data_IF_119396981532
#
_entry.id   IF_119396981532
#
_cell.length_a   1.000
_cell.length_b   1.000
_cell.length_c   1.000
_cell.angle_alpha   90.00
_cell.angle_beta   90.00
_cell.angle_gamma   90.00
#
_symmetry.space_group_name_H-M   'P 1'
#
loop_
_entity.id
_entity.type
_entity.pdbx_description
1 polymer ?
#
# COMPACT_ATOMS: atom_id res chain seq x y z
N UNK A 1 21.64 -8.23 38.78
CA UNK A 1 21.30 -7.56 38.05
C UNK A 1 21.88 -7.62 36.79
N UNK A 2 21.27 -8.44 35.56
CA UNK A 2 21.38 -8.56 34.21
C UNK A 2 19.79 -7.79 33.48
N UNK A 3 20.58 -7.14 32.46
CA UNK A 3 19.43 -5.87 32.13
C UNK A 3 18.08 -7.12 30.88
N UNK A 4 17.31 -6.66 31.43
CA UNK A 4 16.30 -7.13 30.77
C UNK A 4 16.81 -6.59 28.94
N UNK A 5 17.27 -6.47 28.16
CA UNK A 5 16.93 -6.42 26.77
C UNK A 5 15.24 -6.35 26.27
N UNK A 6 14.89 -4.70 26.39
CA UNK A 6 13.60 -4.27 26.03
C UNK A 6 13.85 -4.65 24.83
N UNK A 7 12.89 -5.15 23.99
CA UNK A 7 12.64 -5.40 22.28
C UNK A 7 12.23 -4.17 22.07
N UNK A 8 12.59 -3.82 21.12
CA UNK A 8 11.82 -2.10 20.63
C UNK A 8 10.53 -2.32 20.68
N UNK A 9 9.69 -3.76 20.01
CA UNK A 9 8.71 -2.91 19.94
C UNK A 9 7.87 -4.66 20.42
N UNK A 10 6.89 -4.75 22.06
CA UNK A 10 6.46 -5.95 22.15
C UNK A 10 5.33 -6.20 20.95
N UNK A 11 5.77 -7.44 20.53
CA UNK A 11 4.34 -8.10 19.53
C UNK A 11 3.23 -8.22 19.83
N UNK A 12 3.16 -8.12 21.20
CA UNK A 12 1.48 -8.10 21.97
C UNK A 12 0.90 -6.39 22.10
N UNK A 13 1.75 -5.72 22.03
CA UNK A 13 2.02 -4.55 21.60
C UNK A 13 1.27 -3.71 20.41
N UNK A 14 2.05 -4.08 19.32
CA UNK A 14 2.17 -3.75 18.13
C UNK A 14 0.77 -4.43 17.48
N UNK A 15 0.19 -6.06 17.92
CA UNK A 15 -0.99 -6.38 17.51
C UNK A 15 -2.51 -5.47 17.99
N UNK A 16 -1.98 -4.68 19.35
CA UNK A 16 -2.83 -4.04 19.50
C UNK A 16 -3.08 -3.15 18.71
N UNK A 17 -2.09 -2.13 18.67
CA UNK A 17 -2.35 -0.68 18.02
C UNK A 17 -2.71 -1.56 16.52
N UNK A 18 -2.32 -2.27 15.86
CA UNK A 18 -3.05 -2.46 14.54
C UNK A 18 -4.34 -3.20 14.83
N UNK A 19 -5.06 -3.48 15.95
CA UNK A 19 -5.99 -4.09 16.01
C UNK A 19 -7.19 -2.68 16.35
N UNK A 20 -6.43 -2.14 16.81
CA UNK A 20 -7.27 -0.35 17.34
C UNK A 20 -7.22 0.24 15.57
N UNK A 21 -6.26 0.15 14.99
CA UNK A 21 -6.12 0.57 13.65
C UNK A 21 -7.52 0.40 12.61
N UNK A 22 -7.49 -1.39 12.52
CA UNK A 22 -8.30 -2.20 11.85
C UNK A 22 -10.08 -1.72 12.64
N UNK A 23 -9.94 -1.73 14.00
CA UNK A 23 -11.38 -1.02 14.54
C UNK A 23 -11.83 0.50 14.35
N UNK A 24 -10.93 0.84 14.50
CA UNK A 24 -11.02 2.71 13.90
C UNK A 24 -11.85 2.64 12.65
N UNK A 25 -11.16 2.08 11.44
CA UNK A 25 -11.13 2.15 9.89
C UNK A 25 -12.61 1.27 9.54
N UNK A 26 -12.54 -0.04 10.48
CA UNK A 26 -14.37 -0.65 10.47
C UNK A 26 -14.78 0.23 10.72
N UNK A 27 -15.73 0.85 11.47
CA UNK A 27 -16.43 2.21 12.71
C UNK A 27 -16.39 3.52 11.17
N UNK A 28 -15.70 3.88 10.34
CA UNK A 28 -15.09 4.48 9.55
C UNK A 28 -16.52 4.22 8.58
N UNK A 29 -15.93 3.19 7.90
CA UNK A 29 -16.35 2.63 6.80
C UNK A 29 -17.63 1.60 6.94
N UNK A 30 -19.15 1.67 6.70
CA UNK A 30 -19.68 1.11 6.80
C UNK A 30 -20.04 0.18 5.95
N UNK A 31 -20.91 -0.99 6.76
CA UNK A 31 -20.53 -2.08 5.71
C UNK A 31 -19.49 -2.37 5.02
N UNK A 32 -18.05 -2.57 5.36
CA UNK A 32 -17.04 -3.09 4.77
C UNK A 32 -16.09 -3.11 5.56
N UNK A 33 -16.06 -3.67 6.70
CA UNK A 33 -15.24 -4.24 7.98
C UNK A 33 -14.60 -5.61 7.51
N UNK A 34 -14.89 -6.41 6.54
CA UNK A 34 -14.59 -7.32 5.80
C UNK A 34 -13.19 -6.90 4.93
N UNK A 35 -13.34 -6.26 4.62
CA UNK A 35 -12.32 -5.13 3.75
C UNK A 35 -11.24 -4.87 4.15
N UNK A 36 -11.42 -4.30 5.25
CA UNK A 36 -10.71 -3.67 5.88
C UNK A 36 -10.05 -4.59 6.66
N UNK A 37 -10.76 -5.79 7.30
CA UNK A 37 -9.96 -6.80 8.16
C UNK A 37 -8.88 -7.73 6.74
N UNK A 38 -9.39 -8.30 5.29
CA UNK A 38 -8.91 -8.39 4.50
C UNK A 38 -7.21 -7.51 3.96
N UNK A 39 -7.77 -6.29 3.84
CA UNK A 39 -6.61 -5.67 4.12
C UNK A 39 -5.39 -5.45 4.95
N UNK A 40 -6.02 -5.68 5.92
CA UNK A 40 -4.94 -5.05 6.85
C UNK A 40 -4.04 -6.76 7.24
N UNK A 41 -4.63 -8.07 6.98
CA UNK A 41 -4.56 -9.38 7.09
C UNK A 41 -3.27 -9.84 5.96
N UNK A 42 -3.45 -9.03 4.75
CA UNK A 42 -3.00 -9.58 3.45
C UNK A 42 -1.78 -8.69 3.35
N UNK A 43 -1.51 -7.20 4.24
CA UNK A 43 -0.80 -6.24 4.86
C UNK A 43 0.52 -7.25 5.47
N UNK A 44 -0.43 -7.31 6.80
CA UNK A 44 0.75 -8.72 7.22
C UNK A 44 1.06 -9.66 6.84
N UNK A 45 0.49 -10.20 5.98
CA UNK A 45 1.20 -11.58 5.38
C UNK A 45 1.69 -11.57 4.11
N UNK A 46 1.91 -10.00 3.30
CA UNK A 46 2.93 -9.68 2.60
C UNK A 46 2.24 -10.12 1.04
N UNK A 47 1.11 -10.54 0.84
CA UNK A 47 0.15 -10.89 0.23
C UNK A 47 -0.74 -9.61 -0.43
N UNK A 48 -0.99 -10.84 -1.88
CA UNK A 48 -1.72 -9.37 -2.70
C UNK A 48 -3.45 -9.78 -2.36
N UNK A 49 -4.32 -8.65 -2.31
CA UNK A 49 -5.99 -8.38 -2.25
C UNK A 49 -6.20 -8.32 -3.52
N UNK A 50 -7.27 -8.63 -3.70
CA UNK A 50 -8.54 -8.16 -4.82
C UNK A 50 -9.75 -7.68 -4.22
N UNK A 51 -10.27 -6.36 -4.51
CA UNK A 51 -11.17 -5.80 -3.87
C UNK A 51 -12.37 -5.06 -5.28
N UNK A 52 -13.34 -6.63 -5.39
CA UNK A 52 -14.28 -6.67 -6.11
C UNK A 52 -15.31 -6.02 -5.68
N UNK A 53 -16.29 -5.14 -6.59
CA UNK A 53 -17.09 -4.14 -6.36
C UNK A 53 -17.79 -2.81 -7.85
N UNK A 54 -18.61 -2.72 -7.40
CA UNK A 54 -19.28 -1.77 -8.25
C UNK A 54 -18.13 -0.03 -7.92
N UNK A 55 -18.21 0.46 -9.55
CA UNK A 55 -17.26 1.49 -9.61
C UNK A 55 -18.03 2.43 -8.64
N UNK A 56 -17.35 3.58 -8.12
CA UNK A 56 -18.14 4.35 -7.00
C UNK A 56 -17.61 4.41 -6.06
N UNK A 57 -17.53 2.75 -5.89
CA UNK A 57 -17.55 2.22 -4.14
C UNK A 57 -16.43 2.08 -2.44
N UNK A 58 -15.42 3.99 -3.15
CA UNK A 58 -14.45 4.17 -2.81
C UNK A 58 -13.49 2.89 -2.14
N UNK A 59 -13.39 2.36 -3.11
CA UNK A 59 -12.27 1.00 -2.94
C UNK A 59 -10.90 1.16 -2.56
N UNK A 60 -10.68 2.19 -3.07
CA UNK A 60 -8.94 3.21 -2.92
C UNK A 60 -8.79 3.36 -1.23
N UNK A 61 -10.28 3.84 -0.76
CA UNK A 61 -10.15 4.93 0.56
C UNK A 61 -9.32 3.98 1.81
N UNK A 62 -10.35 2.99 1.94
CA UNK A 62 -9.93 1.86 2.96
C UNK A 62 -7.99 1.71 3.00
N UNK A 63 -7.58 1.49 1.88
CA UNK A 63 -6.49 0.62 1.58
C UNK A 63 -5.22 2.50 1.72
N UNK A 64 -5.85 3.32 1.44
CA UNK A 64 -4.84 4.72 1.47
C UNK A 64 -5.48 5.32 3.39
N UNK A 65 -6.13 5.27 3.69
CA UNK A 65 -6.25 5.16 5.32
C UNK A 65 -5.94 4.33 5.85
N UNK A 66 -5.65 3.21 5.76
CA UNK A 66 -4.37 2.53 6.10
C UNK A 66 -3.26 2.87 5.89
N UNK A 67 -3.04 2.90 5.21
CA UNK A 67 -1.48 3.46 5.04
C UNK A 67 -1.32 4.69 5.21
N UNK A 68 -1.63 5.30 5.54
CA UNK A 68 -1.54 6.93 6.22
C UNK A 68 -1.53 6.43 8.20
N UNK A 69 -1.86 5.46 8.52
CA UNK A 69 -1.77 5.24 10.14
C UNK A 69 -0.47 4.41 10.18
N UNK A 70 0.63 4.12 9.28
CA UNK A 70 1.85 3.33 9.21
C UNK A 70 2.46 4.63 9.33
N UNK A 71 3.19 4.79 9.99
CA UNK A 71 4.48 5.59 9.83
C UNK A 71 5.27 5.28 8.84
N UNK A 72 6.11 5.72 7.70
CA UNK A 72 7.01 6.05 7.08
C UNK A 72 6.52 4.73 5.88
N UNK A 73 5.35 4.79 5.93
CA UNK A 73 4.17 3.50 4.94
C UNK A 73 4.21 5.04 3.81
N UNK A 74 4.60 4.36 2.32
CA UNK A 74 3.86 5.36 1.08
C UNK A 74 3.32 4.32 0.38
N UNK A 75 2.13 5.25 0.52
CA UNK A 75 0.95 4.66 -1.08
C UNK A 75 1.19 5.40 -2.34
N UNK A 76 0.79 4.10 -3.02
CA UNK A 76 1.13 4.91 -4.63
C UNK A 76 -0.40 4.13 -5.07
N UNK A 77 -0.92 4.75 -6.12
CA UNK A 77 -2.32 5.07 -6.95
C UNK A 77 -2.15 5.04 -8.27
N UNK A 78 -2.51 3.65 -8.91
CA UNK A 78 -3.11 4.25 -10.25
C UNK A 78 -4.87 3.80 -10.82
N UNK A 79 -5.25 4.51 -11.79
CA UNK A 79 -6.27 4.03 -12.97
C UNK A 79 -6.01 3.69 -13.87
N UNK A 80 -6.01 2.31 -14.04
CA UNK A 80 -5.58 1.27 -14.98
C UNK A 80 -6.39 1.86 -16.60
N UNK A 81 -5.67 1.66 -17.48
CA UNK A 81 -6.87 1.38 -18.97
C UNK A 81 -5.88 1.31 -19.74
N UNK A 82 -6.64 0.37 -21.19
CA UNK A 82 -5.95 0.21 -22.00
C UNK A 82 -5.05 0.58 -22.99
N UNK A 83 -4.49 2.25 -22.53
CA UNK A 83 -3.47 3.19 -23.16
C UNK A 83 -2.40 3.33 -21.50
N UNK A 84 -3.03 2.75 -20.68
CA UNK A 84 -1.67 3.05 -19.57
C UNK A 84 -0.08 2.44 -19.75
N UNK A 85 0.83 3.12 -19.86
CA UNK A 85 2.19 2.62 -20.11
C UNK A 85 2.76 2.13 -18.75
N UNK A 86 3.42 1.23 -19.28
CA UNK A 86 4.58 0.31 -18.15
C UNK A 86 4.95 1.74 -17.57
N UNK A 87 5.70 2.55 -17.73
CA UNK A 87 6.32 3.52 -17.44
C UNK A 87 5.91 4.25 -16.13
N UNK A 88 4.71 4.31 -16.26
CA UNK A 88 3.27 5.44 -15.26
C UNK A 88 3.95 4.40 -13.87
N UNK A 89 3.43 2.89 -14.12
CA UNK A 89 4.11 1.92 -12.59
C UNK A 89 5.71 2.06 -12.68
N UNK A 90 6.55 1.90 -13.96
CA UNK A 90 8.25 1.39 -13.26
C UNK A 90 8.43 2.71 -13.32
N UNK A 91 8.26 3.84 -13.68
CA UNK A 91 8.92 5.15 -14.25
C UNK A 91 9.58 5.47 -15.22
N UNK A 92 10.12 6.29 -15.66
CA UNK A 92 10.87 6.81 -16.85
C UNK A 92 12.66 6.56 -16.91
N UNK A 93 13.07 6.14 -18.35
CA UNK A 93 14.38 6.11 -18.37
C UNK A 93 15.04 7.75 -18.00
N UNK A 94 15.78 7.89 -17.45
CA UNK A 94 16.67 8.85 -17.07
C UNK A 94 17.39 9.36 -18.62
N UNK A 95 17.21 10.02 -18.68
CA UNK A 95 17.53 10.42 -20.10
C UNK A 95 19.11 11.36 -20.27
N UNK A 96 19.36 11.64 -18.81
CA UNK A 96 21.18 12.14 -19.03
C UNK A 96 22.05 11.23 -18.76
N UNK A 97 21.33 10.03 -18.04
CA UNK A 97 21.81 8.72 -18.15
C UNK A 97 22.15 8.03 -19.16
N UNK A 98 21.08 8.11 -19.81
CA UNK A 98 20.83 7.43 -21.19
C UNK A 98 21.92 8.17 -22.19
N UNK A 99 21.88 9.32 -22.15
CA UNK A 99 23.16 9.66 -22.87
C UNK A 99 25.01 9.70 -22.67
N UNK A 100 24.75 9.23 -21.49
CA UNK A 100 26.09 8.55 -21.30
C UNK A 100 26.76 7.34 -21.50
N UNK A 101 25.35 6.86 -21.86
CA UNK A 101 25.01 5.11 -22.06
C UNK A 101 24.96 4.42 -20.71
N UNK A 102 24.43 4.89 -19.82
CA UNK A 102 24.54 4.13 -18.75
C UNK A 102 22.62 4.28 -18.67
N UNK A 103 21.95 3.03 -18.54
CA UNK A 103 20.88 2.72 -18.54
C UNK A 103 20.25 2.97 -17.36
N UNK A 104 19.26 3.85 -16.76
CA UNK A 104 19.24 4.18 -15.45
C UNK A 104 17.01 4.29 -15.23
N UNK A 105 16.66 3.92 -14.70
CA UNK A 105 14.92 3.77 -13.96
C UNK A 105 14.66 4.86 -13.26
N UNK A 106 13.88 5.46 -13.22
CA UNK A 106 13.33 6.90 -12.15
C UNK A 106 12.41 5.91 -11.02
N UNK A 107 12.73 5.07 -10.51
CA UNK A 107 11.69 4.81 -9.66
C UNK A 107 10.92 5.28 -8.28
N UNK A 108 11.51 7.00 -8.25
CA UNK A 108 11.43 7.20 -7.10
C UNK A 108 9.53 7.70 -7.48
N UNK A 109 8.79 7.47 -6.38
CA UNK A 109 7.58 7.66 -6.14
C UNK A 109 6.79 7.16 -7.46
N UNK A 110 6.63 5.71 -7.76
CA UNK A 110 6.58 4.32 -7.85
C UNK A 110 6.04 3.48 -7.46
N UNK A 111 5.02 2.77 -7.97
CA UNK A 111 4.57 0.99 -7.79
C UNK A 111 5.77 0.47 -6.62
N UNK A 112 6.87 0.53 -7.81
CA UNK A 112 8.17 -0.40 -6.87
C UNK A 112 8.64 0.18 -5.54
N UNK A 113 8.58 1.66 -5.65
CA UNK A 113 9.03 1.92 -3.93
C UNK A 113 8.04 2.21 -3.00
N UNK A 114 6.88 2.05 -3.36
CA UNK A 114 5.71 1.80 -2.36
C UNK A 114 5.48 0.98 -1.46
N UNK A 115 4.75 0.91 -0.21
CA UNK A 115 4.33 -0.06 0.82
C UNK A 115 3.34 -0.80 0.53
N UNK A 116 2.68 0.08 0.13
CA UNK A 116 1.18 -0.21 -0.90
C UNK A 116 0.94 0.43 -2.62
N UNK A 117 0.31 -0.71 -2.71
CA UNK A 117 0.21 -0.05 -4.27
C UNK A 117 -0.94 -0.15 -4.40
N UNK A 118 -2.15 0.34 -4.96
CA UNK A 118 -3.47 -0.13 -5.50
C UNK A 118 -3.42 0.25 -7.02
N UNK A 119 -3.98 -0.56 -7.47
CA UNK A 119 -4.41 -0.45 -9.02
C UNK A 119 -5.93 -0.63 -9.10
N UNK A 120 -6.24 0.16 -9.51
CA UNK A 120 -7.83 0.22 -10.08
C UNK A 120 -7.98 -0.06 -11.55
N UNK A 121 -9.46 -0.70 -12.10
CA UNK A 121 -9.67 -0.58 -13.11
C UNK A 121 -8.88 -2.05 -13.53
N UNK A 122 -8.28 -2.78 -13.11
CA UNK A 122 -6.94 -4.06 -13.35
C UNK A 122 -7.60 -5.06 -14.69
N UNK A 123 -9.18 -5.32 -14.71
CA UNK A 123 -9.94 -6.22 -15.62
C UNK A 123 -10.53 -4.84 -16.99
N UNK A 124 -10.13 -3.85 -17.29
CA UNK A 124 -10.45 -3.05 -17.85
C UNK A 124 -9.78 -2.82 -19.38
#
# INVERSE_FOLDING_TARGET
MSFGTQDPHDGRETAGRLRAISDELSDRFYERADVVRTLVVTLLAGQHSLVLGPPGTAKSEPARELTGRVEGAAYWEILLSKFTAPTRMFGPIDVAALARGEYRQVYEGRATTAHVAFIDEIFK
#
